data_IF_498895091861
#
_entry.id   IF_498895091861
#
_cell.length_a   1.000
_cell.length_b   1.000
_cell.length_c   1.000
_cell.angle_alpha   90.00
_cell.angle_beta   90.00
_cell.angle_gamma   90.00
#
_symmetry.space_group_name_H-M   'P 1'
#
loop_
_entity.id
_entity.type
_entity.pdbx_description
1 polymer ?
#
# COMPACT_ATOMS: atom_id res chain seq x y z
N UNK A 1 19.62 -16.13 -12.28
CA UNK A 1 17.96 -14.82 -12.20
C UNK A 1 18.63 -13.67 -12.00
N UNK A 2 18.70 -12.65 -13.18
CA UNK A 2 19.32 -11.17 -12.53
C UNK A 2 17.41 -10.86 -12.19
N UNK A 3 17.18 -10.37 -10.72
CA UNK A 3 16.29 -9.97 -10.33
C UNK A 3 16.47 -8.13 -10.34
N UNK A 4 17.80 -7.56 -10.76
CA UNK A 4 17.88 -6.21 -10.91
C UNK A 4 18.11 -5.77 -12.14
N UNK A 5 17.21 -4.60 -12.60
CA UNK A 5 17.53 -4.41 -13.83
C UNK A 5 18.08 -2.86 -13.84
N UNK A 6 18.73 -2.46 -14.35
CA UNK A 6 19.46 -0.68 -14.45
C UNK A 6 18.76 -0.01 -14.15
N UNK A 7 17.50 0.14 -14.32
CA UNK A 7 16.41 1.27 -14.78
C UNK A 7 16.07 1.69 -13.43
N UNK A 8 15.82 0.86 -12.45
CA UNK A 8 15.35 1.20 -11.06
C UNK A 8 15.66 2.78 -10.41
N UNK A 9 16.73 3.20 -10.94
CA UNK A 9 17.16 4.82 -10.62
C UNK A 9 15.97 5.72 -11.26
N UNK A 10 15.22 5.23 -12.64
CA UNK A 10 14.18 6.00 -12.96
C UNK A 10 12.71 6.11 -11.82
N UNK A 11 12.54 5.23 -11.05
CA UNK A 11 11.61 5.27 -10.00
C UNK A 11 11.99 5.40 -8.17
N UNK A 12 13.49 5.80 -8.26
CA UNK A 12 14.27 5.63 -6.98
C UNK A 12 13.54 7.01 -6.68
N UNK A 13 12.96 8.16 -7.00
CA UNK A 13 12.76 9.55 -6.49
C UNK A 13 11.37 9.49 -6.31
N UNK A 14 10.47 8.67 -6.56
CA UNK A 14 9.30 8.73 -6.92
C UNK A 14 8.86 8.42 -5.65
N UNK A 15 7.66 8.94 -4.89
CA UNK A 15 6.56 9.35 -3.62
C UNK A 15 5.39 8.42 -4.18
N UNK A 16 5.48 7.41 -3.17
CA UNK A 16 4.01 6.33 -3.73
C UNK A 16 3.11 7.20 -2.07
N UNK A 17 1.50 7.75 -2.82
CA UNK A 17 0.31 7.68 -1.99
C UNK A 17 -1.38 7.29 -2.45
N UNK A 18 -1.89 6.74 -2.02
CA UNK A 18 -3.11 6.68 -1.82
C UNK A 18 -3.76 7.66 -2.95
N UNK A 19 -4.77 7.18 -3.13
CA UNK A 19 -5.42 7.85 -4.32
C UNK A 19 -6.40 8.81 -3.34
N UNK A 20 -7.55 9.29 -3.56
CA UNK A 20 -7.90 10.68 -2.72
C UNK A 20 -9.67 9.68 -1.90
N UNK A 21 -9.72 8.95 -3.10
CA UNK A 21 -10.94 8.42 -2.62
C UNK A 21 -10.44 6.89 -2.17
N UNK A 22 -9.61 6.18 -1.98
CA UNK A 22 -9.15 5.28 -1.03
C UNK A 22 -9.50 5.56 0.49
N UNK A 23 -10.68 4.62 0.74
CA UNK A 23 -10.70 4.39 2.32
C UNK A 23 -9.98 3.79 2.57
N UNK A 24 -9.58 3.76 4.64
CA UNK A 24 -8.54 3.21 5.31
C UNK A 24 -9.25 2.73 6.28
N UNK A 25 -9.52 0.98 6.91
CA UNK A 25 -10.01 0.68 7.94
C UNK A 25 -9.06 -0.12 8.93
N UNK A 26 -9.27 0.40 9.90
CA UNK A 26 -7.83 0.02 11.06
C UNK A 26 -8.57 -1.44 11.48
N UNK A 27 -8.33 -2.65 11.15
CA UNK A 27 -8.92 -3.83 12.12
C UNK A 27 -7.35 -4.60 12.89
N UNK A 28 -8.32 -5.19 14.03
CA UNK A 28 -7.47 -6.30 14.62
C UNK A 28 -7.86 -7.59 14.15
N UNK A 29 -7.23 -8.56 13.61
CA UNK A 29 -7.27 -9.39 13.30
C UNK A 29 -6.18 -10.62 14.02
N UNK A 30 -6.74 -11.71 14.55
CA UNK A 30 -5.63 -12.80 15.40
C UNK A 30 -4.53 -12.11 16.25
N UNK A 31 -5.00 -11.01 16.67
CA UNK A 31 -4.13 -10.42 17.64
C UNK A 31 -3.01 -9.58 16.73
N UNK A 32 -2.95 -9.63 15.21
CA UNK A 32 -2.16 -8.67 14.15
C UNK A 32 -2.86 -7.29 14.28
N UNK A 33 -2.48 -6.08 14.06
CA UNK A 33 -2.94 -4.97 13.78
C UNK A 33 -2.62 -4.63 11.80
N UNK A 34 -4.10 -4.69 11.28
CA UNK A 34 -4.44 -4.81 10.07
C UNK A 34 -5.23 -3.06 9.33
N UNK A 35 -4.62 -2.90 8.04
CA UNK A 35 -5.50 -1.56 7.30
C UNK A 35 -6.01 -1.90 6.35
N UNK A 36 -7.01 -2.08 6.13
CA UNK A 36 -8.24 -2.63 4.87
C UNK A 36 -8.21 -1.36 4.31
N UNK A 37 -7.59 -0.91 2.77
CA UNK A 37 -7.66 -0.05 1.74
C UNK A 37 -9.16 -0.32 1.08
N UNK A 38 -10.26 0.43 0.69
CA UNK A 38 -11.58 0.76 -0.07
C UNK A 38 -11.21 1.17 -1.39
N UNK A 39 -11.29 1.04 -2.60
CA UNK A 39 -11.30 1.94 -3.51
C UNK A 39 -12.56 1.79 -4.04
N UNK A 40 -13.89 2.35 -3.88
CA UNK A 40 -15.37 2.35 -4.19
C UNK A 40 -15.23 2.66 -5.54
N UNK A 41 -14.40 3.74 -6.29
CA UNK A 41 -14.16 3.73 -8.12
C UNK A 41 -14.12 2.04 -8.42
N UNK A 42 -13.06 1.42 -8.54
CA UNK A 42 -12.74 0.07 -8.55
C UNK A 42 -13.58 -1.28 -8.28
N UNK A 43 -13.93 -0.62 -7.45
CA UNK A 43 -14.36 -1.85 -6.35
C UNK A 43 -13.44 -2.98 -5.51
N UNK A 44 -12.08 -2.46 -4.87
CA UNK A 44 -10.77 -3.10 -4.88
C UNK A 44 -10.93 -2.99 -3.15
N UNK A 45 -10.35 -3.70 -3.04
CA UNK A 45 -9.68 -4.40 -1.36
C UNK A 45 -8.66 -4.68 -1.51
N UNK A 46 -8.06 -4.27 -0.52
CA UNK A 46 -6.44 -4.94 -0.32
C UNK A 46 -6.24 -4.53 1.47
N UNK A 47 -5.12 -5.54 1.78
CA UNK A 47 -4.96 -5.56 3.32
C UNK A 47 -3.53 -4.94 3.66
N UNK A 48 -2.95 -3.98 4.42
CA UNK A 48 -1.70 -3.55 4.28
C UNK A 48 -1.82 -3.84 6.32
N UNK A 49 -0.37 -4.35 5.99
CA UNK A 49 0.39 -4.95 7.45
C UNK A 49 0.77 -2.89 8.05
N UNK A 50 1.39 -2.66 9.10
CA UNK A 50 1.38 -1.19 9.43
C UNK A 50 2.75 -0.90 8.91
N UNK A 51 3.83 -1.70 8.87
CA UNK A 51 5.04 -0.77 7.83
C UNK A 51 4.43 -0.40 6.76
N UNK A 52 3.31 -1.43 5.97
CA UNK A 52 3.32 -1.17 4.30
C UNK A 52 2.31 0.07 4.30
N UNK A 53 1.16 0.50 5.42
CA UNK A 53 0.41 1.65 5.63
C UNK A 53 1.36 2.58 5.73
N UNK A 54 2.42 2.71 6.52
CA UNK A 54 3.18 3.84 7.13
C UNK A 54 4.22 4.12 5.74
N UNK A 55 4.37 3.26 4.72
CA UNK A 55 4.65 3.66 3.70
C UNK A 55 4.49 4.21 2.43
N UNK A 56 2.60 4.26 2.62
CA UNK A 56 1.83 4.66 1.46
C UNK A 56 0.96 5.77 2.02
N UNK A 57 1.26 6.48 3.30
CA UNK A 57 0.87 7.57 3.85
C UNK A 57 1.41 8.59 4.08
#
# INVERSE_FOLDING_TARGET
MKTFDESWYRVAGQRLALRPNVEVRRQIFRGERWYVLHDPFANQFFRLRPAAHEFVV
#
